data_IF_586031770995
#
_entry.id   IF_586031770995
#
_cell.length_a   1.000
_cell.length_b   1.000
_cell.length_c   1.000
_cell.angle_alpha   90.00
_cell.angle_beta   90.00
_cell.angle_gamma   90.00
#
_symmetry.space_group_name_H-M   'P 1'
#
loop_
_entity.id
_entity.type
_entity.pdbx_description
1 polymer ?
#
# COMPACT_ATOMS: atom_id res chain seq x y z
N UNK A 1 -14.13 -7.83 3.92
CA UNK A 1 -14.71 -6.58 3.34
C UNK A 1 -14.81 -6.38 2.13
N UNK A 2 -16.08 -6.28 2.03
CA UNK A 2 -16.52 -5.65 0.39
C UNK A 2 -15.80 -5.27 -0.30
N UNK A 3 -16.17 -5.34 -1.77
CA UNK A 3 -14.39 -5.13 -2.61
C UNK A 3 -14.91 -3.38 -3.22
N UNK A 4 -16.18 -2.72 -3.09
CA UNK A 4 -15.90 -0.83 -3.37
C UNK A 4 -15.83 -1.02 -1.69
N UNK A 5 -15.68 -1.27 -0.22
CA UNK A 5 -14.70 -0.61 0.80
C UNK A 5 -13.45 -0.83 0.18
N UNK A 6 -12.71 -2.02 0.09
CA UNK A 6 -11.83 -2.04 -0.62
C UNK A 6 -11.53 -1.12 -1.38
N UNK A 7 -11.58 -0.84 -2.26
CA UNK A 7 -11.61 -0.22 -3.83
C UNK A 7 -11.43 1.53 -3.02
N UNK A 8 -12.32 2.27 -2.20
CA UNK A 8 -12.54 3.21 -1.60
C UNK A 8 -10.94 3.42 -0.54
N UNK A 9 -10.74 2.29 0.01
CA UNK A 9 -9.71 2.30 1.28
C UNK A 9 -8.68 2.82 -0.12
N UNK A 10 -8.36 1.71 -1.08
CA UNK A 10 -7.13 1.80 -1.62
C UNK A 10 -7.43 3.47 -2.33
N UNK A 11 -8.14 3.55 -3.10
CA UNK A 11 -7.89 5.57 -3.27
C UNK A 11 -7.52 6.51 -2.47
N UNK A 12 -8.73 6.39 -1.18
CA UNK A 12 -7.68 7.09 -0.11
C UNK A 12 -6.56 7.27 0.54
N UNK A 13 -5.87 6.01 0.42
CA UNK A 13 -4.25 5.88 0.60
C UNK A 13 -3.24 5.66 -0.57
N UNK A 14 -3.69 5.72 -1.76
CA UNK A 14 -3.47 6.64 -3.07
C UNK A 14 -3.30 8.01 -2.86
N UNK A 15 -4.34 8.71 -2.30
CA UNK A 15 -4.64 10.22 -1.65
C UNK A 15 -3.49 10.69 -0.70
N UNK A 16 -3.33 10.06 0.35
CA UNK A 16 -2.42 9.82 1.75
C UNK A 16 -1.15 10.06 0.84
N UNK A 17 -0.90 9.36 0.20
CA UNK A 17 0.61 9.06 -0.14
C UNK A 17 0.94 10.17 -1.43
N UNK A 18 0.30 10.66 -2.30
CA UNK A 18 0.56 11.74 -3.33
C UNK A 18 0.52 12.80 -2.04
N UNK A 19 -0.29 12.93 -0.96
CA UNK A 19 -0.19 14.39 -0.28
C UNK A 19 1.26 14.41 0.35
N UNK A 20 1.76 13.33 0.89
CA UNK A 20 2.97 12.95 1.52
C UNK A 20 4.77 12.94 0.48
N UNK A 21 3.92 12.41 -0.57
CA UNK A 21 5.08 12.72 -1.62
C UNK A 21 5.65 14.31 -1.92
N UNK A 22 4.54 15.39 -2.03
CA UNK A 22 4.48 16.58 -2.10
C UNK A 22 5.31 17.36 -0.88
N UNK A 23 4.91 17.34 0.16
CA UNK A 23 5.85 17.48 1.38
C UNK A 23 7.47 17.48 1.18
N UNK A 24 7.52 16.21 0.74
CA UNK A 24 9.09 15.47 1.37
C UNK A 24 10.26 14.98 0.13
N UNK A 25 9.74 15.56 -1.21
CA UNK A 25 10.34 14.79 -2.67
C UNK A 25 10.82 13.80 -2.52
N UNK A 26 9.97 12.68 -1.83
CA UNK A 26 10.22 11.62 -2.19
C UNK A 26 9.74 10.76 -3.32
N UNK A 27 10.52 11.00 -4.12
CA UNK A 27 9.85 10.62 -5.11
C UNK A 27 9.97 8.81 -5.40
N UNK A 28 10.50 8.24 -4.39
CA UNK A 28 10.97 6.83 -4.43
C UNK A 28 9.95 5.81 -4.15
N UNK A 29 9.00 6.71 -3.11
CA UNK A 29 8.35 5.70 -2.53
C UNK A 29 7.22 5.33 -3.29
N UNK A 30 6.56 6.27 -3.99
CA UNK A 30 5.96 6.29 -5.38
C UNK A 30 5.84 5.42 -6.14
N UNK A 31 7.23 4.78 -6.89
CA UNK A 31 7.66 4.16 -8.04
C UNK A 31 7.47 2.75 -7.39
N UNK A 32 7.38 2.13 -6.02
CA UNK A 32 7.35 0.82 -5.82
C UNK A 32 6.16 0.23 -5.90
N UNK A 33 5.10 1.27 -5.38
CA UNK A 33 3.08 1.04 -5.57
C UNK A 33 3.43 1.58 -7.46
N UNK A 34 3.96 2.24 -8.01
CA UNK A 34 3.77 2.26 -9.33
C UNK A 34 3.93 1.22 -10.37
N UNK A 35 4.75 0.32 -10.01
CA UNK A 35 5.27 -1.02 -10.63
C UNK A 35 4.37 -2.07 -10.54
N UNK A 36 3.27 -1.79 -9.55
CA UNK A 36 2.40 -3.10 -9.68
C UNK A 36 1.17 -3.03 -10.28
N UNK A 37 1.07 -1.72 -11.34
CA UNK A 37 0.11 -1.28 -12.28
C UNK A 37 -1.44 -1.72 -11.79
N UNK A 38 -1.42 -1.64 -10.43
CA UNK A 38 -2.67 -1.98 -9.72
C UNK A 38 -3.31 -0.48 -8.97
N UNK A 39 -4.38 0.11 -10.07
CA UNK A 39 -5.06 1.20 -9.41
C UNK A 39 -6.69 1.18 -9.08
N UNK A 40 -6.73 2.22 -8.03
CA UNK A 40 -8.34 2.24 -7.59
C UNK A 40 -9.59 2.29 -8.73
N UNK A 41 -9.04 2.24 -9.86
CA UNK A 41 -10.41 2.92 -10.92
C UNK A 41 -10.03 1.24 -11.73
N UNK A 42 -9.34 0.13 -11.71
CA UNK A 42 -8.93 -0.76 -11.72
C UNK A 42 -10.39 -1.70 -11.29
N UNK A 43 -11.69 -1.18 -11.09
CA UNK A 43 -12.72 -1.75 -10.88
C UNK A 43 -12.70 -3.47 -11.11
N UNK A 44 -12.30 -3.99 -12.08
CA UNK A 44 -12.55 -5.01 -12.74
C UNK A 44 -11.47 -6.05 -12.08
N UNK A 45 -10.22 -5.95 -11.14
CA UNK A 45 -9.00 -6.29 -10.90
C UNK A 45 -9.82 -7.45 -9.20
N UNK A 46 -9.40 -8.26 -9.04
CA UNK A 46 -9.66 -9.14 -7.42
C UNK A 46 -9.83 -8.23 -6.90
N UNK A 47 -10.63 -8.86 -5.52
CA UNK A 47 -10.09 -8.21 -4.32
C UNK A 47 -8.95 -8.76 -3.98
N UNK A 48 -8.11 -10.33 -4.13
CA UNK A 48 -6.84 -10.13 -3.84
C UNK A 48 -5.60 -9.10 -4.27
N UNK A 49 -6.05 -8.22 -5.60
CA UNK A 49 -5.31 -7.75 -6.48
C UNK A 49 -5.06 -5.88 -5.08
N UNK A 50 -6.67 -5.81 -5.54
CA UNK A 50 -6.94 -4.92 -4.08
C UNK A 50 -6.28 -4.81 -2.86
N UNK A 51 -6.40 -5.90 -2.37
CA UNK A 51 -5.88 -6.17 -0.98
C UNK A 51 -4.27 -5.77 -0.78
N UNK A 52 -3.20 -6.38 -1.99
CA UNK A 52 -2.30 -5.98 -1.76
C UNK A 52 -1.72 -4.82 -1.92
N UNK A 53 -2.53 -3.99 -3.23
CA UNK A 53 -1.85 -2.71 -3.18
C UNK A 53 -2.54 -1.86 -2.07
N UNK A 54 -3.79 -2.31 -1.26
CA UNK A 54 -3.41 -1.57 0.25
C UNK A 54 -2.39 -1.96 1.53
N UNK A 55 -2.19 -2.85 0.81
CA UNK A 55 -0.49 -3.14 1.96
C UNK A 55 0.68 -2.62 1.76
N UNK A 56 0.89 -2.32 0.27
CA UNK A 56 1.97 -2.21 0.10
C UNK A 56 2.04 -0.55 0.00
N UNK A 57 1.06 0.13 -0.19
CA UNK A 57 0.83 1.67 -0.13
C UNK A 57 0.66 2.20 1.75
N UNK A 58 -0.10 1.26 2.50
CA UNK A 58 0.17 1.24 4.14
C UNK A 58 1.48 0.97 4.19
N UNK A 59 2.54 0.46 3.63
CA UNK A 59 3.69 -0.03 4.03
C UNK A 59 4.78 1.13 3.55
N UNK A 60 4.83 1.44 2.81
CA UNK A 60 5.43 2.51 2.51
C UNK A 60 5.20 4.10 3.32
N UNK A 61 3.79 4.15 3.14
CA UNK A 61 3.27 5.26 4.12
C UNK A 61 3.81 5.08 5.16
N UNK A 62 4.16 4.11 6.21
CA UNK A 62 4.36 3.86 7.07
C UNK A 62 6.09 3.44 7.12
N UNK A 63 6.79 3.97 6.59
CA UNK A 63 7.93 4.14 5.94
C UNK A 63 8.67 5.48 5.84
N UNK A 64 7.61 6.28 4.84
CA UNK A 64 7.67 7.50 4.97
C UNK A 64 7.59 8.84 6.59
N UNK A 65 6.72 8.36 7.02
CA UNK A 65 6.19 8.49 8.44
C UNK A 65 7.35 8.27 9.13
N UNK A 66 7.69 7.37 9.31
CA UNK A 66 8.80 6.68 10.43
C UNK A 66 10.31 7.29 10.16
N UNK A 67 10.27 8.26 8.76
CA UNK A 67 11.88 8.84 8.67
C UNK A 67 11.83 10.33 8.96
N UNK A 68 10.25 10.75 9.05
CA UNK A 68 10.60 12.19 9.54
C UNK A 68 10.15 12.43 11.29
N UNK A 69 9.82 11.98 11.95
CA UNK A 69 9.24 11.60 13.30
C UNK A 69 10.34 10.88 14.37
N UNK A 70 10.61 12.57 15.36
CA UNK A 70 11.26 11.70 16.72
C UNK A 70 10.89 10.48 16.95
N UNK A 71 9.22 10.28 17.40
CA UNK A 71 8.35 9.30 17.99
C UNK A 71 8.52 8.20 16.72
N UNK A 72 9.36 7.39 16.87
CA UNK A 72 9.44 6.29 15.87
C UNK A 72 8.10 5.14 16.01
N UNK A 73 7.75 5.20 14.39
CA UNK A 73 6.86 3.90 14.46
C UNK A 73 7.16 2.82 15.18
N UNK A 74 6.16 2.45 15.89
CA UNK A 74 6.18 1.08 16.52
C UNK A 74 7.06 -0.26 15.37
N UNK A 75 7.79 -0.56 16.01
CA UNK A 75 8.96 -1.43 15.36
C UNK A 75 7.41 -3.18 14.63
N UNK A 76 6.97 -2.95 15.95
CA UNK A 76 6.00 -4.37 15.65
C UNK A 76 4.75 -3.87 14.33
N UNK A 77 4.40 -2.78 14.65
CA UNK A 77 3.44 -2.20 13.04
C UNK A 77 4.35 -2.01 11.74
N UNK A 78 5.55 -1.53 11.72
CA UNK A 78 6.28 -1.81 10.29
C UNK A 78 6.49 -3.09 10.08
N UNK A 79 7.02 -3.95 11.00
CA UNK A 79 7.27 -5.70 10.87
C UNK A 79 5.74 -6.42 10.12
N UNK A 80 4.52 -5.83 11.08
CA UNK A 80 3.17 -6.21 10.50
C UNK A 80 2.50 -5.95 8.92
N UNK A 81 3.10 -4.87 8.85
CA UNK A 81 2.57 -4.22 7.03
C UNK A 81 3.61 -5.44 6.22
N UNK A 82 4.69 -5.27 7.04
CA UNK A 82 5.94 -6.14 5.63
C UNK A 82 5.72 -7.10 5.33
N UNK A 83 5.12 -7.77 6.87
CA UNK A 83 4.58 -9.32 6.48
C UNK A 83 3.17 -9.79 6.04
N UNK A 84 2.72 -8.76 5.85
CA UNK A 84 0.95 -8.23 5.42
C UNK A 84 1.24 -8.29 3.71
N UNK A 85 2.25 -7.54 3.47
CA UNK A 85 2.70 -7.17 1.90
C UNK A 85 3.14 -8.51 1.42
N UNK A 86 3.99 -9.59 2.26
CA UNK A 86 4.42 -10.49 1.68
C UNK A 86 3.45 -11.81 1.90
N UNK A 87 2.78 -11.94 2.81
CA UNK A 87 1.45 -12.51 2.57
C UNK A 87 0.47 -12.24 1.45
N UNK A 88 0.28 -11.11 1.35
CA UNK A 88 -0.46 -11.13 0.02
C UNK A 88 -0.33 -10.99 -1.22
N UNK A 89 1.15 -10.79 -1.39
CA UNK A 89 1.79 -11.59 -2.57
C UNK A 89 1.95 -13.04 -2.91
N UNK A 90 2.29 -13.55 -1.88
CA UNK A 90 2.08 -15.11 -1.82
C UNK A 90 0.08 -15.39 -2.42
N UNK A 91 -0.75 -14.74 -1.94
CA UNK A 91 -1.78 -15.28 -2.48
C UNK A 91 -1.92 -14.60 -3.75
N UNK A 92 -1.69 -13.79 -4.34
CA UNK A 92 -1.49 -13.37 -5.47
C UNK A 92 -0.96 -14.36 -6.54
N UNK A 93 -0.16 -15.00 -5.96
CA UNK A 93 0.85 -15.86 -7.05
C UNK A 93 0.03 -17.49 -6.71
N UNK A 94 -1.16 -17.85 -6.04
CA UNK A 94 -1.86 -19.04 -6.02
C UNK A 94 -2.79 -19.02 -6.86
N UNK A 95 -3.60 -17.38 -7.18
CA UNK A 95 -4.97 -17.09 -7.84
C UNK A 95 -3.80 -17.21 -9.40
N UNK A 96 -3.13 -17.31 -9.77
CA UNK A 96 -2.77 -16.94 -11.17
C UNK A 96 -2.41 -18.14 -11.82
N UNK A 97 -2.74 -19.34 -11.16
CA UNK A 97 -2.31 -20.47 -11.07
C UNK A 97 -3.62 -21.55 -11.44
#
# INVERSE_FOLDING_TARGET
MYKDEMIQIHQFLVYVLKHLEEYENIHIACNEYKSLNIHPHHIHKTKAEHKHAIFVLSNLISKMIGQESIDSLPVNVSNSLSDLVKKSRKELKLESK
#
